data_IF_370737633790
#
_entry.id   IF_370737633790
#
_cell.length_a   1.000
_cell.length_b   1.000
_cell.length_c   1.000
_cell.angle_alpha   90.00
_cell.angle_beta   90.00
_cell.angle_gamma   90.00
#
_symmetry.space_group_name_H-M   'P 1'
#
loop_
_entity.id
_entity.type
_entity.pdbx_description
1 polymer ?
#
# COMPACT_ATOMS: atom_id res chain seq x y z
N UNK A 1 -2.35 10.19 -12.79
CA UNK A 1 -2.03 11.29 -12.05
C UNK A 1 -1.48 11.07 -10.64
N UNK A 2 -0.65 12.05 -10.69
CA UNK A 2 -0.11 11.94 -8.99
C UNK A 2 -1.03 12.84 -8.53
N UNK A 3 -0.71 12.30 -6.77
CA UNK A 3 -1.59 12.67 -5.99
C UNK A 3 -1.33 14.14 -5.55
N UNK A 4 -2.27 15.22 -5.31
CA UNK A 4 -2.01 16.16 -4.82
C UNK A 4 -2.20 16.35 -2.92
N UNK A 5 -0.91 16.16 -2.62
CA UNK A 5 -1.27 15.78 -1.67
C UNK A 5 -1.96 16.81 -0.33
N UNK A 6 -1.75 18.18 -1.19
CA UNK A 6 -2.84 19.57 -0.76
C UNK A 6 -4.42 18.84 0.05
N UNK A 7 -4.51 17.55 -0.56
CA UNK A 7 -6.14 16.91 -0.35
C UNK A 7 -6.32 15.80 0.42
N UNK A 8 -4.81 15.96 1.57
CA UNK A 8 -5.16 14.70 2.01
C UNK A 8 -6.58 14.40 2.90
N UNK A 9 -7.10 15.52 3.15
CA UNK A 9 -8.18 15.87 3.83
C UNK A 9 -9.22 16.30 3.37
N UNK A 10 -8.74 15.98 2.08
CA UNK A 10 -10.73 16.01 1.05
C UNK A 10 -11.42 15.09 0.75
N UNK A 11 -11.57 15.09 -0.28
CA UNK A 11 -12.74 13.54 -0.81
C UNK A 11 -12.53 12.31 -0.43
N UNK A 12 -11.19 11.86 -0.37
CA UNK A 12 -10.46 10.85 -0.66
C UNK A 12 -10.49 10.70 1.11
N UNK A 13 -10.95 11.11 2.36
CA UNK A 13 -10.51 11.24 3.47
C UNK A 13 -9.56 10.62 3.97
N UNK A 14 -8.31 10.79 3.56
CA UNK A 14 -7.04 9.58 3.81
C UNK A 14 -6.51 9.97 5.21
N UNK A 15 -6.72 11.01 5.76
CA UNK A 15 -6.35 11.24 7.51
C UNK A 15 -6.85 10.36 7.96
N UNK A 16 -7.61 9.23 7.69
CA UNK A 16 -8.43 8.21 8.29
C UNK A 16 -7.50 6.81 8.48
N UNK A 17 -6.51 7.02 7.23
CA UNK A 17 -5.61 6.27 7.28
C UNK A 17 -3.71 6.79 7.88
N UNK A 18 -3.46 7.82 7.54
CA UNK A 18 -2.68 8.37 8.11
C UNK A 18 -2.22 9.94 8.11
N UNK A 19 -1.20 10.50 8.98
CA UNK A 19 -0.92 12.04 8.59
C UNK A 19 -0.29 12.47 7.22
N UNK A 20 -0.66 12.72 7.15
CA UNK A 20 -0.40 14.15 5.40
C UNK A 20 1.00 14.00 5.38
N UNK A 21 1.52 13.23 4.76
CA UNK A 21 3.14 13.15 4.32
C UNK A 21 3.55 14.06 3.75
N UNK A 22 4.88 14.62 3.73
CA UNK A 22 5.51 15.93 3.84
C UNK A 22 5.88 16.07 2.32
N UNK A 23 5.96 15.05 1.33
CA UNK A 23 5.40 15.59 -0.19
C UNK A 23 4.93 14.17 -0.74
N UNK A 24 4.22 14.68 -2.36
CA UNK A 24 4.01 13.76 -3.52
C UNK A 24 4.75 12.73 -3.36
N UNK A 25 4.73 11.03 -3.20
CA UNK A 25 4.99 10.05 -4.02
C UNK A 25 4.63 10.40 -5.37
N UNK A 26 6.03 10.09 -6.35
CA UNK A 26 5.57 9.81 -7.60
C UNK A 26 5.91 8.58 -8.19
N UNK A 27 5.12 7.78 -8.90
CA UNK A 27 5.24 6.27 -9.01
C UNK A 27 5.29 6.71 -10.94
N UNK A 28 6.06 5.25 -10.88
CA UNK A 28 6.60 5.55 -12.63
C UNK A 28 6.60 3.81 -12.39
N UNK A 29 5.50 3.46 -13.68
CA UNK A 29 5.38 2.08 -13.88
C UNK A 29 6.72 1.65 -14.79
N UNK A 30 7.87 1.10 -14.91
CA UNK A 30 9.13 0.25 -15.46
C UNK A 30 9.93 -1.02 -15.06
N UNK A 31 10.76 -1.51 -15.61
CA UNK A 31 11.18 -2.47 -15.40
C UNK A 31 12.23 -2.39 -13.59
N UNK A 32 11.99 -1.71 -12.80
CA UNK A 32 12.57 -1.65 -12.14
C UNK A 32 12.86 -2.13 -11.00
N UNK A 33 13.66 -3.56 -10.52
CA UNK A 33 13.38 -4.40 -9.87
C UNK A 33 13.48 -3.63 -8.23
N UNK A 34 12.55 -3.83 -7.61
CA UNK A 34 12.33 -3.46 -6.41
C UNK A 34 13.28 -3.35 -5.24
N UNK A 35 13.21 -5.31 -5.56
CA UNK A 35 14.16 -6.11 -4.71
C UNK A 35 15.62 -5.75 -4.59
N UNK A 36 16.34 -5.34 -5.53
CA UNK A 36 17.43 -4.63 -5.48
C UNK A 36 17.63 -3.51 -4.59
N UNK A 37 16.56 -2.55 -4.12
CA UNK A 37 16.49 -1.43 -2.99
C UNK A 37 15.87 -1.67 -1.95
N UNK A 38 15.93 -3.16 -1.29
CA UNK A 38 15.02 -3.05 0.01
C UNK A 38 14.64 -4.54 0.51
N UNK A 39 14.54 -4.83 1.48
CA UNK A 39 13.70 -6.29 1.87
C UNK A 39 12.32 -5.86 1.80
N UNK A 40 11.80 -6.97 0.73
CA UNK A 40 9.82 -6.84 0.64
C UNK A 40 10.21 -7.74 1.49
N UNK A 41 9.03 -7.64 2.37
CA UNK A 41 7.94 -8.10 3.49
C UNK A 41 6.41 -8.86 2.48
N UNK A 42 5.79 -7.82 2.28
CA UNK A 42 4.48 -8.32 1.36
C UNK A 42 4.77 -7.81 -0.06
N UNK A 43 4.99 -8.98 -1.09
CA UNK A 43 5.26 -8.41 -2.30
C UNK A 43 3.57 -7.72 -2.52
N UNK A 44 3.64 -7.00 -3.43
CA UNK A 44 3.19 -6.25 -4.24
C UNK A 44 1.89 -7.18 -4.75
N UNK A 45 0.26 -7.24 -4.44
CA UNK A 45 -0.12 -7.96 -4.87
C UNK A 45 -1.11 -6.76 -5.96
N UNK A 46 -1.65 -7.63 -7.27
CA UNK A 46 -2.92 -7.00 -8.51
C UNK A 46 -3.68 -6.06 -7.62
N UNK A 47 -4.19 -5.31 -8.30
CA UNK A 47 -5.54 -4.66 -7.23
C UNK A 47 -6.79 -5.55 -7.43
N UNK A 48 -7.02 -6.10 -6.27
CA UNK A 48 -8.32 -6.97 -6.46
C UNK A 48 -9.41 -5.98 -5.22
N UNK A 49 -10.29 -5.38 -5.60
CA UNK A 49 -11.54 -4.82 -4.88
C UNK A 49 -12.30 -6.02 -4.59
N UNK A 50 -12.36 -6.26 -3.54
CA UNK A 50 -13.04 -7.60 -2.89
C UNK A 50 -14.03 -7.97 -3.21
N UNK A 51 -15.14 -7.51 -3.93
CA UNK A 51 -16.14 -7.95 -4.23
C UNK A 51 -17.11 -6.71 -5.24
N UNK A 52 -17.57 -6.82 -6.33
CA UNK A 52 -18.33 -6.48 -7.48
C UNK A 52 -19.36 -5.66 -6.39
N UNK A 53 -19.42 -4.33 -6.63
CA UNK A 53 -20.29 -3.20 -5.92
C UNK A 53 -19.83 -2.67 -5.09
N UNK A 54 -18.60 -2.75 -4.17
CA UNK A 54 -17.99 -1.58 -2.76
C UNK A 54 -17.68 -0.76 -3.88
N UNK A 55 -17.52 -0.15 -4.93
CA UNK A 55 -17.30 0.95 -5.34
C UNK A 55 -16.00 1.31 -5.27
N UNK A 56 -15.03 2.18 -5.75
CA UNK A 56 -13.82 2.58 -5.58
C UNK A 56 -12.87 2.16 -4.24
N UNK A 57 -12.27 1.60 -4.40
CA UNK A 57 -11.28 1.22 -2.81
C UNK A 57 -10.13 2.40 -2.95
N UNK A 58 -9.39 2.63 -2.34
CA UNK A 58 -8.24 3.84 -2.07
C UNK A 58 -7.19 2.82 -1.68
N UNK A 59 -6.37 2.84 -2.48
CA UNK A 59 -4.94 2.11 -2.47
C UNK A 59 -3.88 3.41 -1.86
N UNK A 60 -3.27 3.83 -0.78
CA UNK A 60 -2.50 4.31 -0.82
C UNK A 60 -1.04 3.68 -0.53
N UNK A 61 -0.54 5.06 -0.98
CA UNK A 61 1.20 4.07 -0.68
C UNK A 61 2.09 5.44 0.29
N UNK A 62 2.98 4.92 1.41
CA UNK A 62 3.13 5.35 2.30
C UNK A 62 4.70 5.65 2.12
N UNK A 63 5.78 6.05 2.36
CA UNK A 63 6.95 6.16 2.77
C UNK A 63 7.44 6.98 3.90
N UNK A 64 8.07 6.16 4.96
CA UNK A 64 8.61 6.30 6.30
C UNK A 64 9.95 6.38 6.01
N UNK A 65 10.68 7.75 7.07
CA UNK A 65 12.19 7.62 7.19
C UNK A 65 12.33 6.87 8.24
N UNK A 66 13.48 5.71 7.67
CA UNK A 66 14.22 4.82 9.18
C UNK A 66 15.71 5.62 9.65
N UNK A 67 15.20 5.52 10.97
CA UNK A 67 16.36 6.20 11.71
C UNK A 67 17.51 5.19 11.97
N UNK A 68 17.30 3.79 11.05
CA UNK A 68 18.69 3.45 10.53
C UNK A 68 18.04 1.43 10.06
N UNK A 69 18.64 0.87 9.75
CA UNK A 69 18.01 -0.78 9.64
C UNK A 69 16.95 -0.94 10.53
N UNK A 70 15.70 -1.47 9.45
CA UNK A 70 14.91 -1.77 10.51
C UNK A 70 15.45 -3.63 10.33
N UNK A 71 14.67 -4.12 11.64
CA UNK A 71 14.34 -5.43 11.64
C UNK A 71 13.04 -5.96 11.53
N UNK A 72 12.33 -6.01 10.88
CA UNK A 72 10.73 -6.11 10.72
C UNK A 72 10.46 -7.66 11.66
N UNK A 73 9.27 -7.62 12.82
CA UNK A 73 9.85 -9.32 12.91
C UNK A 73 7.80 -9.40 12.08
N UNK A 74 7.37 -9.33 11.43
CA UNK A 74 5.77 -9.40 10.47
C UNK A 74 6.02 -10.57 9.93
N UNK A 75 5.26 -11.63 9.79
CA UNK A 75 5.48 -12.79 8.82
C UNK A 75 5.59 -12.12 7.47
N UNK A 76 6.64 -12.82 6.45
CA UNK A 76 6.92 -12.33 5.30
C UNK A 76 5.91 -12.96 4.47
N UNK A 77 4.88 -12.47 3.84
CA UNK A 77 3.54 -12.49 3.05
C UNK A 77 3.99 -13.27 1.78
N UNK A 78 3.17 -14.04 1.13
CA UNK A 78 3.05 -14.37 -0.63
C UNK A 78 2.25 -12.87 -1.40
N UNK A 79 2.53 -13.08 -2.64
CA UNK A 79 1.70 -12.06 -3.28
C UNK A 79 0.52 -13.28 -3.85
N UNK A 80 0.34 -14.69 -3.37
CA UNK A 80 -0.63 -15.28 -3.45
C UNK A 80 -2.07 -16.14 -2.91
N UNK A 81 -1.61 -15.00 -1.80
CA UNK A 81 -2.63 -15.46 -0.76
C UNK A 81 -3.23 -13.96 0.04
N UNK A 82 -4.72 -13.34 0.36
CA UNK A 82 -4.83 -12.36 0.52
C UNK A 82 -4.75 -12.71 2.34
N UNK A 83 -4.36 -13.70 2.91
CA UNK A 83 -4.69 -13.73 4.45
C UNK A 83 -3.04 -13.03 5.25
N UNK A 84 -3.87 -12.51 6.36
CA UNK A 84 -2.43 -11.75 7.03
C UNK A 84 -2.58 -10.52 6.52
N UNK A 85 -3.28 -10.02 4.82
CA UNK A 85 -3.16 -8.45 4.71
C UNK A 85 -4.05 -7.76 5.28
N UNK A 86 -5.45 -8.11 5.75
CA UNK A 86 -6.34 -7.12 6.29
C UNK A 86 -6.34 -7.24 7.65
N UNK A 87 -7.06 -6.23 7.90
CA UNK A 87 -6.95 -5.25 9.60
C UNK A 87 -5.83 -5.13 9.88
N UNK A 88 -4.79 -4.99 9.25
CA UNK A 88 -3.27 -3.85 9.53
C UNK A 88 -3.80 -2.50 10.05
N UNK A 89 -2.85 -1.85 11.08
CA UNK A 89 -2.90 0.02 11.24
C UNK A 89 -1.99 -0.07 10.92
N UNK A 90 -1.28 0.85 10.26
CA UNK A 90 0.11 1.78 9.57
C UNK A 90 0.56 2.33 10.66
N UNK A 91 -0.54 2.58 11.42
CA UNK A 91 -0.36 3.27 12.84
C UNK A 91 0.41 2.48 13.50
N UNK A 92 0.16 1.72 13.88
CA UNK A 92 0.57 0.56 14.52
C UNK A 92 2.00 0.27 14.45
N UNK A 93 2.27 0.20 13.00
CA UNK A 93 3.61 -0.54 12.43
C UNK A 93 4.32 0.95 12.70
N UNK A 94 4.29 1.87 12.21
CA UNK A 94 5.11 3.35 12.50
C UNK A 94 5.37 3.25 13.64
N UNK A 95 4.53 3.05 14.55
CA UNK A 95 5.32 3.19 16.21
C UNK A 95 5.50 2.22 16.37
N UNK A 96 5.50 0.53 16.08
CA UNK A 96 6.42 -0.45 16.34
C UNK A 96 7.58 -0.14 16.16
N UNK A 97 8.42 0.49 15.34
CA UNK A 97 9.69 0.69 14.33
C UNK A 97 10.22 2.02 14.87
N UNK A 98 9.64 3.07 15.38
CA UNK A 98 9.76 4.19 15.93
C UNK A 98 9.64 4.94 14.75
N UNK A 99 9.21 4.62 13.91
CA UNK A 99 8.81 6.01 12.49
C UNK A 99 8.18 6.71 13.01
N UNK A 100 8.33 8.28 11.75
CA UNK A 100 8.05 9.63 12.02
C UNK A 100 6.86 9.28 11.71
N UNK A 101 6.33 10.89 11.31
CA UNK A 101 5.34 10.70 10.08
C UNK A 101 5.99 10.43 8.56
N UNK A 102 4.64 10.24 7.41
CA UNK A 102 5.22 9.77 6.58
C UNK A 102 6.02 10.96 5.43
N UNK A 103 7.10 10.57 4.82
CA UNK A 103 7.99 11.66 4.28
C UNK A 103 7.59 12.04 2.63
N UNK A 104 6.65 10.64 2.23
CA UNK A 104 5.72 10.72 1.11
C UNK A 104 4.62 10.04 1.12
N UNK A 105 4.13 10.28 0.28
CA UNK A 105 3.09 9.13 0.10
C UNK A 105 1.71 9.84 -1.47
N UNK A 106 1.31 8.60 -1.66
CA UNK A 106 0.16 8.89 -2.77
C UNK A 106 -0.99 8.03 -2.98
N UNK A 107 -1.69 8.38 -3.78
CA UNK A 107 -3.45 7.30 -3.52
C UNK A 107 -4.09 7.13 -5.12
N UNK A 108 -4.38 5.89 -5.46
CA UNK A 108 -4.65 5.78 -6.35
C UNK A 108 -6.65 4.86 -5.70
N UNK A 109 -7.20 5.40 -7.17
CA UNK A 109 -8.28 4.34 -6.77
C UNK A 109 -8.48 3.42 -7.55
N UNK A 110 -9.21 2.24 -7.54
CA UNK A 110 -9.05 0.99 -8.26
C UNK A 110 -10.45 0.48 -7.88
N UNK A 111 -11.97 0.40 -8.75
CA UNK A 111 -13.00 -0.67 -8.59
C UNK A 111 -12.87 -2.21 -9.31
N UNK A 112 -14.03 -3.00 -8.64
CA UNK A 112 -14.09 -3.87 -9.49
C UNK A 112 -13.66 -3.90 -11.55
N UNK A 113 -13.05 -4.52 -11.68
CA UNK A 113 -12.95 -4.61 -13.30
C UNK A 113 -12.90 -6.40 -13.91
N UNK A 114 -12.81 -6.35 -15.30
CA UNK A 114 -12.73 -7.68 -15.65
C UNK A 114 -11.45 -8.74 -15.54
N UNK A 115 -10.44 -8.21 -14.39
CA UNK A 115 -9.18 -8.78 -14.51
C UNK A 115 -9.32 -9.12 -13.14
N UNK A 116 -10.00 -8.53 -11.80
CA UNK A 116 -10.38 -9.40 -10.87
C UNK A 116 -9.92 -10.20 -10.55
N UNK A 117 -11.14 -11.28 -11.71
CA UNK A 117 -11.53 -12.57 -11.67
C UNK A 117 -10.26 -13.73 -11.55
N UNK A 118 -9.13 -12.82 -12.74
CA UNK A 118 -8.30 -13.66 -12.90
C UNK A 118 -7.26 -13.32 -11.72
N UNK A 119 -7.01 -11.85 -11.08
CA UNK A 119 -6.44 -11.82 -9.80
C UNK A 119 -6.89 -12.54 -9.07
N UNK A 120 -7.77 -13.25 -8.46
CA UNK A 120 -8.15 -14.11 -7.66
C UNK A 120 -8.05 -15.46 -7.98
N UNK A 121 -8.01 -15.82 -9.10
CA UNK A 121 -7.28 -17.78 -9.74
C UNK A 121 -5.67 -17.12 -9.19
N UNK A 122 -5.05 -16.35 -9.13
CA UNK A 122 -3.91 -16.32 -8.66
C UNK A 122 -3.28 -16.46 -7.25
N UNK A 123 -4.40 -15.19 -6.47
CA UNK A 123 -4.36 -15.48 -5.02
C UNK A 123 -5.56 -16.90 -4.08
N UNK A 124 -5.51 -17.84 -4.88
CA UNK A 124 -5.85 -18.79 -4.89
C UNK A 124 -5.06 -19.79 -4.71
N UNK A 125 -3.50 -20.26 -5.25
CA UNK A 125 -2.59 -20.97 -5.10
C UNK A 125 -2.81 -21.70 -5.89
N UNK A 126 -3.57 -21.57 -7.25
CA UNK A 126 -3.25 -22.24 -8.61
C UNK A 126 -1.50 -21.77 -9.18
#
# INVERSE_FOLDING_TARGET
MPVDVSQWSGALALQEVEEQPAGPLVEKYGSLEIDELGKVFTPTQGVAPLSGGTGLHRYVWLVYEQPGSLSCSEKVLTNRSGDGRGKFKIQAFRQKYDLGAPVAGTCYQAEWDDYVPKLYEQLAGK
#
